data_IF_493335494209
#
_entry.id   IF_493335494209
#
_cell.length_a   1.000
_cell.length_b   1.000
_cell.length_c   1.000
_cell.angle_alpha   90.00
_cell.angle_beta   90.00
_cell.angle_gamma   90.00
#
_symmetry.space_group_name_H-M   'P 1'
#
loop_
_entity.id
_entity.type
_entity.pdbx_description
1 polymer ?
#
# COMPACT_ATOMS: atom_id res chain seq x y z
N UNK A 1 19.38 20.21 6.34
CA UNK A 1 19.94 20.72 7.55
C UNK A 1 21.55 19.91 7.98
N UNK A 2 21.38 18.51 8.26
CA UNK A 2 22.32 17.56 8.24
C UNK A 2 23.59 17.23 6.59
N UNK A 3 22.70 17.08 6.24
CA UNK A 3 23.23 17.28 4.81
C UNK A 3 24.47 17.94 4.23
N UNK A 4 24.17 19.17 4.49
CA UNK A 4 25.28 20.58 4.46
C UNK A 4 25.90 20.51 5.05
N UNK A 5 26.09 19.83 6.63
CA UNK A 5 26.81 19.59 7.85
C UNK A 5 28.03 18.56 7.17
N UNK A 6 27.58 17.42 6.55
CA UNK A 6 28.33 16.46 5.95
C UNK A 6 28.88 17.03 4.58
N UNK A 7 29.33 18.34 4.34
CA UNK A 7 29.38 18.78 2.75
C UNK A 7 28.14 18.34 1.46
N UNK A 8 27.44 17.26 1.91
CA UNK A 8 26.20 17.54 1.05
C UNK A 8 25.36 18.47 0.57
N UNK A 9 25.29 19.10 -1.01
CA UNK A 9 24.13 20.01 -0.75
C UNK A 9 22.83 19.07 -1.39
N UNK A 10 22.04 19.14 -0.60
CA UNK A 10 20.43 17.79 -0.62
C UNK A 10 19.57 18.96 -0.91
N UNK A 11 19.37 18.96 -2.58
CA UNK A 11 18.01 19.52 -3.39
C UNK A 11 16.51 18.18 -3.30
N UNK A 12 15.75 19.01 -2.47
CA UNK A 12 14.54 17.90 -2.60
C UNK A 12 13.89 18.11 -3.49
N UNK A 13 13.53 17.11 -4.28
CA UNK A 13 12.15 17.63 -5.48
C UNK A 13 11.02 16.39 -4.99
N UNK A 14 9.89 16.92 -5.02
CA UNK A 14 9.13 16.19 -4.36
C UNK A 14 7.74 15.65 -5.51
N UNK A 15 7.74 14.43 -5.62
CA UNK A 15 6.51 13.81 -6.78
C UNK A 15 5.51 13.04 -5.77
N UNK A 16 4.01 13.22 -6.04
CA UNK A 16 3.23 12.26 -5.35
C UNK A 16 2.64 11.37 -6.23
N UNK A 17 2.49 10.21 -5.93
CA UNK A 17 2.63 8.87 -6.73
C UNK A 17 1.03 8.24 -6.19
N UNK A 18 0.53 7.90 -6.89
CA UNK A 18 -0.67 7.04 -6.75
C UNK A 18 -0.66 5.51 -6.33
N UNK A 19 -0.66 5.01 -5.46
CA UNK A 19 -0.20 3.85 -4.97
C UNK A 19 0.77 3.26 -4.76
N UNK A 20 1.04 1.80 -4.62
CA UNK A 20 2.17 1.11 -4.03
C UNK A 20 2.87 0.39 -5.41
N UNK A 21 1.78 0.34 -6.08
CA UNK A 21 2.77 0.25 -8.08
C UNK A 21 3.29 1.49 -8.38
N UNK A 22 2.81 2.49 -8.45
CA UNK A 22 3.75 3.67 -9.29
C UNK A 22 5.18 3.75 -8.36
N UNK A 23 5.03 3.75 -6.84
CA UNK A 23 5.92 4.29 -6.31
C UNK A 23 7.44 2.84 -6.65
N UNK A 24 6.74 1.93 -6.46
CA UNK A 24 7.39 0.73 -7.17
C UNK A 24 8.44 0.92 -8.70
N UNK A 25 7.78 1.16 -9.57
CA UNK A 25 8.03 1.50 -10.81
C UNK A 25 9.04 2.44 -10.57
N UNK A 26 8.44 4.15 -10.20
CA UNK A 26 9.73 5.21 -9.86
C UNK A 26 10.84 5.06 -9.22
N UNK A 27 11.55 4.05 -8.30
CA UNK A 27 12.47 3.80 -7.64
C UNK A 27 12.94 2.30 -8.84
N UNK A 28 12.39 1.88 -9.12
CA UNK A 28 13.19 1.02 -10.38
C UNK A 28 13.92 1.19 -11.45
N UNK A 29 13.07 2.48 -11.77
CA UNK A 29 13.74 3.36 -13.07
C UNK A 29 14.56 4.00 -13.01
N UNK A 30 14.87 4.43 -11.42
CA UNK A 30 15.29 5.95 -11.22
C UNK A 30 14.87 6.93 -11.13
N UNK A 31 13.56 7.12 -11.19
CA UNK A 31 12.66 8.37 -11.07
C UNK A 31 12.78 9.46 -9.80
N UNK A 32 12.90 7.91 -8.82
CA UNK A 32 13.19 8.95 -7.56
C UNK A 32 13.65 8.30 -6.90
N UNK A 33 15.08 8.44 -5.89
CA UNK A 33 15.84 8.04 -4.60
C UNK A 33 14.94 7.30 -3.65
N UNK A 34 13.98 8.17 -3.15
CA UNK A 34 12.98 7.86 -1.93
C UNK A 34 11.59 7.71 -2.17
N UNK A 35 11.21 6.78 -1.04
CA UNK A 35 10.20 6.73 -1.33
C UNK A 35 9.50 6.26 0.19
N UNK A 36 8.51 7.15 0.38
CA UNK A 36 7.29 6.64 1.42
C UNK A 36 6.76 5.65 0.79
N UNK A 37 6.74 4.27 1.70
CA UNK A 37 5.86 3.45 1.44
C UNK A 37 5.25 2.68 2.61
N UNK A 38 4.34 1.56 2.49
CA UNK A 38 4.28 0.88 3.40
C UNK A 38 4.71 -0.33 3.22
N UNK A 39 4.66 -1.36 4.53
CA UNK A 39 5.50 -2.77 4.61
C UNK A 39 5.29 -3.18 3.66
N UNK A 40 3.99 -3.24 3.35
CA UNK A 40 3.74 -4.63 2.04
C UNK A 40 4.55 -4.35 0.69
N UNK A 41 4.22 -2.95 0.10
CA UNK A 41 4.88 -2.54 -0.81
C UNK A 41 6.41 -3.20 -1.05
N UNK A 42 6.98 -2.23 0.05
CA UNK A 42 8.95 -2.45 0.25
C UNK A 42 8.81 -4.13 0.62
N UNK A 43 7.99 -4.87 1.70
CA UNK A 43 8.34 -6.34 1.29
C UNK A 43 8.40 -6.99 -0.06
N UNK A 44 7.61 -6.72 -0.98
CA UNK A 44 7.28 -7.08 -2.40
C UNK A 44 8.50 -6.82 -3.20
N UNK A 45 8.54 -5.49 -3.30
CA UNK A 45 9.78 -4.88 -3.82
C UNK A 45 11.23 -5.41 -3.68
N UNK A 46 11.38 -5.30 -1.78
CA UNK A 46 12.85 -5.80 -1.96
C UNK A 46 12.63 -7.42 -1.97
N UNK A 47 12.25 -8.45 -2.22
CA UNK A 47 11.88 -9.69 -2.14
C UNK A 47 12.42 -10.05 -3.82
N UNK A 48 12.02 -8.96 -4.80
CA UNK A 48 11.89 -9.27 -6.35
C UNK A 48 13.67 -8.64 -6.35
N UNK A 49 14.23 -7.55 -5.29
CA UNK A 49 15.15 -7.10 -6.13
C UNK A 49 16.33 -7.36 -5.32
N UNK A 50 16.28 -7.79 -4.15
CA UNK A 50 17.53 -8.68 -3.64
C UNK A 50 18.47 -9.24 -4.30
N UNK A 51 19.88 -9.42 -4.22
CA UNK A 51 20.55 -9.57 -5.06
C UNK A 51 21.00 -9.08 -6.62
N UNK A 52 20.09 -7.72 -6.87
CA UNK A 52 20.05 -6.89 -7.97
C UNK A 52 20.11 -5.54 -7.49
N UNK A 53 18.73 -4.55 -8.25
CA UNK A 53 19.01 -3.36 -7.64
C UNK A 53 18.52 -3.10 -5.88
N UNK A 54 18.30 -3.92 -5.43
CA UNK A 54 18.74 -4.15 -3.99
C UNK A 54 18.50 -2.79 -2.93
N UNK A 55 16.71 -2.86 -3.54
CA UNK A 55 16.01 -1.72 -2.30
C UNK A 55 15.75 -2.33 -0.94
N UNK A 56 15.80 -1.37 -0.60
CA UNK A 56 15.66 -1.66 1.11
C UNK A 56 15.15 -0.59 1.92
N UNK A 57 14.82 -0.94 3.17
CA UNK A 57 13.93 -0.08 3.86
C UNK A 57 15.28 0.80 4.64
N UNK A 58 14.71 2.16 5.04
CA UNK A 58 15.97 3.36 5.70
C UNK A 58 15.44 3.50 6.65
N UNK A 59 14.07 3.74 7.16
CA UNK A 59 13.68 4.06 8.16
C UNK A 59 12.16 3.70 8.52
N UNK A 60 11.55 3.40 9.54
CA UNK A 60 10.12 3.64 10.12
C UNK A 60 9.50 4.86 10.34
N UNK A 61 8.64 5.41 9.43
CA UNK A 61 8.07 7.20 9.32
C UNK A 61 7.16 6.99 9.90
N UNK A 62 6.45 6.24 10.23
CA UNK A 62 5.14 5.85 11.33
C UNK A 62 4.29 4.76 11.35
N UNK A 63 3.36 4.01 12.31
CA UNK A 63 2.19 3.70 12.36
C UNK A 63 0.90 3.73 12.97
N UNK A 64 0.33 3.07 12.30
CA UNK A 64 -1.62 3.84 11.92
C UNK A 64 -2.32 2.42 11.68
N UNK A 65 -3.34 2.69 12.93
CA UNK A 65 -4.46 1.07 12.68
C UNK A 65 -5.44 1.55 11.25
N UNK A 66 -5.44 -0.10 11.06
CA UNK A 66 -5.97 -0.17 9.98
C UNK A 66 -7.53 -0.69 10.56
N UNK A 67 -8.61 0.07 9.59
CA UNK A 67 -9.90 0.25 10.05
C UNK A 67 -11.05 -0.05 8.80
N UNK A 68 -11.66 -0.89 8.80
CA UNK A 68 -12.78 -1.12 8.07
C UNK A 68 -13.77 -0.08 7.92
N UNK A 69 -13.58 0.80 7.06
CA UNK A 69 -14.58 2.33 6.99
C UNK A 69 -15.43 1.45 5.54
N UNK A 70 -16.78 2.13 5.84
CA UNK A 70 -17.79 1.31 4.94
C UNK A 70 -18.98 2.39 5.16
N UNK A 71 -19.31 3.16 4.06
CA UNK A 71 -20.91 3.97 3.80
C UNK A 71 -21.91 3.08 3.83
N UNK A 72 -21.73 1.84 3.27
CA UNK A 72 -23.11 0.70 3.54
C UNK A 72 -23.37 0.18 4.69
N UNK A 73 -24.25 0.71 5.65
CA UNK A 73 -24.57 0.34 6.97
C UNK A 73 -24.73 -0.99 7.21
N UNK A 74 -24.88 -2.25 6.47
CA UNK A 74 -24.61 -3.36 6.55
C UNK A 74 -23.50 -4.12 6.42
N UNK A 75 -22.54 -3.43 6.36
CA UNK A 75 -20.93 -3.91 6.28
C UNK A 75 -20.11 -3.30 7.78
N UNK A 76 -20.26 -4.08 8.33
CA UNK A 76 -19.53 -4.49 9.82
C UNK A 76 -18.22 -5.03 9.94
N UNK A 77 -18.28 -6.15 9.32
CA UNK A 77 -17.01 -7.38 9.13
C UNK A 77 -16.94 -7.48 7.71
N UNK A 78 -15.64 -8.24 7.72
CA UNK A 78 -15.21 -8.67 6.16
C UNK A 78 -15.93 -9.47 5.56
N UNK A 79 -16.72 -10.78 6.53
CA UNK A 79 -17.73 -11.50 5.65
C UNK A 79 -19.05 -11.06 5.37
N UNK A 80 -18.99 -9.53 5.64
CA UNK A 80 -20.67 -9.06 4.97
C UNK A 80 -20.75 -8.08 3.63
N UNK A 81 -19.49 -8.91 3.23
CA UNK A 81 -19.24 -8.20 1.72
C UNK A 81 -19.99 -9.50 0.44
N UNK A 82 -20.77 -8.59 -0.37
CA UNK A 82 -21.21 -9.61 -1.35
C UNK A 82 -20.81 -8.83 -3.28
N UNK A 83 -21.48 -9.38 -3.78
CA UNK A 83 -20.96 -9.23 -5.19
C UNK A 83 -21.13 -7.99 -5.57
N UNK A 84 -22.53 -7.18 -4.73
CA UNK A 84 -22.89 -5.99 -4.91
C UNK A 84 -22.11 -4.73 -4.32
N UNK A 85 -20.62 -5.20 -3.67
CA UNK A 85 -20.31 -4.00 -2.85
C UNK A 85 -18.67 -4.26 -3.72
N UNK A 86 -17.85 -2.85 -3.36
CA UNK A 86 -16.89 -2.72 -3.57
C UNK A 86 -15.54 -2.23 -2.92
N UNK A 87 -14.72 -2.69 -2.97
CA UNK A 87 -13.78 -2.63 -1.77
C UNK A 87 -12.72 -1.85 -3.06
N UNK A 88 -12.28 0.02 -1.54
CA UNK A 88 -11.44 0.67 -2.80
C UNK A 88 -10.26 0.81 -1.71
N UNK A 89 -8.79 0.66 -2.84
CA UNK A 89 -7.85 0.25 -2.64
C UNK A 89 -6.79 0.86 -3.16
N UNK A 90 -5.75 1.22 -2.36
CA UNK A 90 -4.71 2.46 -3.46
C UNK A 90 -4.07 1.43 -4.31
N UNK A 91 -3.88 0.08 -3.94
CA UNK A 91 -3.19 -0.96 -5.29
C UNK A 91 -3.92 -2.08 -4.90
N UNK A 92 -4.39 -2.87 -5.76
CA UNK A 92 -4.84 -4.33 -5.74
C UNK A 92 -3.70 -5.52 -5.32
N UNK A 93 -3.84 -6.11 -4.79
CA UNK A 93 -2.82 -7.08 -4.46
C UNK A 93 -1.53 -6.55 -3.56
N UNK A 94 -1.14 -5.20 -3.79
CA UNK A 94 0.09 -4.55 -3.99
C UNK A 94 0.32 -3.51 -2.62
N UNK A 95 -0.97 -2.86 -2.37
CA UNK A 95 -1.32 -1.58 -1.26
C UNK A 95 -1.19 -2.96 0.06
N UNK A 96 -0.71 -1.93 1.37
CA UNK A 96 -0.72 -1.99 2.39
C UNK A 96 -2.20 -2.34 3.03
N UNK A 97 -3.40 -1.83 2.74
CA UNK A 97 -4.52 -2.27 2.46
C UNK A 97 -4.87 -3.31 2.08
N UNK A 98 -4.60 -3.61 0.62
CA UNK A 98 -4.72 -4.77 0.09
C UNK A 98 -4.17 -6.40 0.85
N UNK A 99 -3.06 -6.09 1.57
CA UNK A 99 -2.24 -7.56 2.16
C UNK A 99 -3.11 -7.27 3.70
N UNK A 100 -3.12 -6.32 4.28
CA UNK A 100 -3.86 -6.37 5.80
C UNK A 100 -5.53 -7.33 5.05
N UNK A 101 -5.94 -7.27 3.79
CA UNK A 101 -7.42 -7.24 3.70
C UNK A 101 -7.12 -9.00 3.66
N UNK A 102 -6.28 -9.28 2.08
CA UNK A 102 -5.70 -10.99 2.44
C UNK A 102 -5.24 -11.41 3.54
N UNK A 103 -5.07 -10.82 4.13
CA UNK A 103 -4.52 -11.32 5.75
C UNK A 103 -5.71 -11.58 6.97
N UNK A 104 -6.51 -10.52 7.14
CA UNK A 104 -8.13 -10.80 7.59
C UNK A 104 -8.72 -11.96 7.11
N UNK A 105 -8.80 -12.13 5.74
CA UNK A 105 -9.27 -13.00 4.61
C UNK A 105 -8.75 -14.39 5.29
N UNK A 106 -7.52 -14.71 5.65
CA UNK A 106 -6.77 -15.65 5.63
C UNK A 106 -7.29 -16.51 6.90
N UNK A 107 -7.52 -15.15 7.81
CA UNK A 107 -7.49 -15.38 9.23
C UNK A 107 -9.34 -15.91 9.50
N UNK A 108 -10.39 -15.68 8.73
CA UNK A 108 -11.61 -15.47 8.67
C UNK A 108 -11.90 -17.25 7.94
N UNK A 109 -11.10 -17.28 6.93
CA UNK A 109 -11.60 -18.30 6.14
C UNK A 109 -10.75 -19.59 5.70
N UNK A 110 -9.38 -19.07 6.14
CA UNK A 110 -8.41 -20.21 6.09
C UNK A 110 -7.54 -20.11 5.09
N UNK A 111 -5.85 -19.61 5.16
CA UNK A 111 -4.89 -19.52 4.09
C UNK A 111 -5.03 -19.60 2.94
N UNK A 112 -5.78 -20.69 2.70
CA UNK A 112 -5.84 -21.11 1.09
C UNK A 112 -7.22 -20.04 0.52
N UNK A 113 -8.05 -19.04 1.49
CA UNK A 113 -8.99 -17.81 0.98
C UNK A 113 -8.09 -16.63 1.15
N UNK A 114 -7.28 -16.81 1.18
CA UNK A 114 -6.40 -15.05 1.31
C UNK A 114 -6.58 -14.03 0.53
N UNK A 115 -6.96 -14.58 -0.89
CA UNK A 115 -7.52 -13.58 -1.53
C UNK A 115 -9.26 -13.91 -2.58
N UNK A 116 -10.04 -14.06 -1.25
CA UNK A 116 -11.07 -14.45 -1.60
C UNK A 116 -12.02 -13.22 -1.89
N UNK A 117 -11.81 -12.08 -1.01
CA UNK A 117 -12.18 -10.53 -1.55
C UNK A 117 -11.64 -9.86 -2.45
N UNK A 118 -10.10 -10.08 -3.18
CA UNK A 118 -10.30 -9.38 -4.22
C UNK A 118 -10.69 -9.29 -5.23
N UNK A 119 -11.46 -10.24 -5.80
CA UNK A 119 -12.89 -9.94 -6.90
C UNK A 119 -13.69 -8.69 -6.87
N UNK A 120 -13.44 -8.44 -5.53
CA UNK A 120 -14.51 -7.07 -4.90
C UNK A 120 -13.79 -5.69 -4.75
N UNK A 121 -12.53 -6.01 -5.13
CA UNK A 121 -11.38 -4.85 -4.49
C UNK A 121 -11.40 -4.23 -6.38
N UNK A 122 -11.05 -2.51 -6.03
CA UNK A 122 -10.79 -1.41 -6.90
C UNK A 122 -9.38 -0.55 -6.65
N UNK A 123 -8.83 -0.48 -7.86
CA UNK A 123 -8.05 0.42 -7.37
C UNK A 123 -8.47 1.87 -7.49
N UNK A 124 -8.06 2.45 -6.51
CA UNK A 124 -8.56 4.41 -6.48
C UNK A 124 -7.52 4.70 -5.64
N UNK A 125 -6.61 5.99 -6.00
CA UNK A 125 -6.01 6.44 -5.62
C UNK A 125 -6.86 6.94 -4.24
N UNK A 126 -5.64 6.94 -2.71
CA UNK A 126 -6.17 6.92 -1.21
C UNK A 126 -6.76 8.01 -1.37
N UNK A 127 -6.49 9.51 -1.89
CA UNK A 127 -7.85 10.58 -1.06
C UNK A 127 -8.72 10.38 -1.69
N UNK A 128 -9.13 10.11 -3.46
CA UNK A 128 -10.28 9.53 -3.79
C UNK A 128 -11.10 8.73 -3.00
N UNK A 129 -10.66 7.52 -2.88
CA UNK A 129 -11.30 6.33 -2.10
C UNK A 129 -11.46 6.79 -0.64
N UNK A 130 -11.00 7.81 0.31
CA UNK A 130 -11.33 8.41 1.40
C UNK A 130 -12.62 9.21 1.09
N UNK A 131 -11.98 10.09 0.09
CA UNK A 131 -13.54 10.83 -0.08
C UNK A 131 -14.78 10.30 -0.66
N UNK A 132 -14.83 8.92 -0.94
CA UNK A 132 -16.22 7.97 -1.70
C UNK A 132 -16.90 7.75 -0.58
N UNK A 133 -16.19 7.63 0.50
CA UNK A 133 -16.53 6.68 2.04
C UNK A 133 -16.96 7.74 3.43
N UNK A 134 -16.15 9.01 3.24
CA UNK A 134 -16.40 9.60 4.79
C UNK A 134 -16.98 10.89 4.25
#
# INVERSE_FOLDING_TARGET
KHGKQQGIDVKVEWTQLSGGAAVNDALLSGAIDIAGAGVGPLLTLWDRTQGKQNVKGVASLGNFPYYLVSNNPKIKTIADFTEKDRIALPAVTVSVQSRVLQYAAAKQWGDKEFNRLDKWTVAVPHPDAAAAII
#
